data_IF_429336139123
#
_entry.id   IF_429336139123
#
_cell.length_a   1.000
_cell.length_b   1.000
_cell.length_c   1.000
_cell.angle_alpha   90.00
_cell.angle_beta   90.00
_cell.angle_gamma   90.00
#
_symmetry.space_group_name_H-M   'P 1'
#
loop_
_entity.id
_entity.type
_entity.pdbx_description
1 polymer ?
#
# COMPACT_ATOMS: atom_id res chain seq x y z
N UNK A 1 17.71 -1.11 -0.81
CA UNK A 1 15.93 -0.82 -0.97
C UNK A 1 15.69 0.75 -0.38
N UNK A 2 15.09 1.25 -1.08
CA UNK A 2 14.45 2.83 -1.49
C UNK A 2 13.33 2.99 -0.31
N UNK A 3 13.59 4.23 0.81
CA UNK A 3 12.16 4.79 1.10
C UNK A 3 11.50 5.59 0.50
N UNK A 4 9.62 5.44 1.20
CA UNK A 4 9.17 6.81 0.34
C UNK A 4 8.19 6.80 1.25
N UNK A 5 7.56 8.37 2.07
CA UNK A 5 6.76 8.69 2.64
C UNK A 5 5.49 9.14 1.40
N UNK A 6 4.46 8.74 1.51
CA UNK A 6 3.43 9.16 0.49
C UNK A 6 1.94 9.40 1.67
N UNK A 7 1.08 9.94 0.73
CA UNK A 7 -0.62 10.32 1.31
C UNK A 7 -1.29 10.03 -0.22
N UNK A 8 -2.60 9.30 0.64
CA UNK A 8 -3.35 9.21 -0.91
C UNK A 8 -4.81 9.88 -0.43
N UNK A 9 -5.20 10.62 -1.45
CA UNK A 9 -6.20 10.77 -1.46
C UNK A 9 -7.27 9.64 -2.82
N UNK A 10 -8.00 9.02 -1.60
CA UNK A 10 -8.56 7.97 -2.51
C UNK A 10 -10.36 8.43 -2.98
N UNK A 11 -10.33 7.94 -4.35
CA UNK A 11 -11.62 8.22 -4.74
C UNK A 11 -12.67 7.72 -4.03
N UNK A 12 -13.57 8.55 -3.76
CA UNK A 12 -14.93 8.39 -2.72
C UNK A 12 -14.50 8.44 -1.65
N UNK A 13 -13.51 8.43 -1.35
CA UNK A 13 -13.39 8.39 0.75
C UNK A 13 -12.87 9.59 1.14
N UNK A 14 -11.48 10.36 0.03
CA UNK A 14 -10.44 11.71 1.17
C UNK A 14 -9.54 10.51 1.16
N UNK A 15 -8.76 11.87 2.72
CA UNK A 15 -7.79 11.14 2.85
C UNK A 15 -7.82 10.32 3.85
N UNK A 16 -7.29 8.93 3.34
CA UNK A 16 -7.21 7.98 4.26
C UNK A 16 -5.81 7.59 4.92
N UNK A 17 -6.08 6.75 6.29
CA UNK A 17 -4.69 6.47 6.98
C UNK A 17 -3.80 5.59 6.03
N UNK A 18 -4.00 4.80 5.30
CA UNK A 18 -3.18 3.84 4.62
C UNK A 18 -4.22 3.73 3.23
N UNK A 19 -4.06 3.13 1.97
CA UNK A 19 -4.17 2.34 0.73
C UNK A 19 -3.38 1.61 0.54
N UNK A 20 -3.01 0.34 0.57
CA UNK A 20 -2.21 -0.50 -0.32
C UNK A 20 -2.27 -0.51 -1.70
N UNK A 21 -3.23 -0.40 -2.38
CA UNK A 21 -3.28 -0.82 -3.59
C UNK A 21 -2.74 0.79 -4.24
N UNK A 22 -2.48 1.81 -3.59
CA UNK A 22 -2.28 3.29 -3.70
C UNK A 22 -0.44 2.90 -3.81
N UNK A 23 -0.28 1.94 -2.61
CA UNK A 23 1.66 1.80 -2.23
C UNK A 23 2.17 0.95 -2.88
N UNK A 24 1.48 0.10 -3.70
CA UNK A 24 1.46 -0.66 -4.58
C UNK A 24 2.29 -0.02 -6.18
N UNK A 25 1.12 1.02 -6.75
CA UNK A 25 1.19 1.99 -7.63
C UNK A 25 2.73 2.63 -7.45
N UNK A 26 2.41 3.33 -5.89
CA UNK A 26 3.79 4.30 -6.07
C UNK A 26 5.17 3.39 -6.17
N UNK A 27 5.30 2.45 -5.60
CA UNK A 27 6.05 1.44 -5.95
C UNK A 27 6.54 0.94 -7.77
N UNK A 28 5.67 0.73 -8.62
CA UNK A 28 6.08 0.53 -9.67
C UNK A 28 6.37 1.68 -10.23
N UNK A 29 5.74 2.97 -9.87
CA UNK A 29 5.61 3.97 -10.50
C UNK A 29 7.18 5.02 -10.02
N UNK A 30 8.16 5.11 -8.64
CA UNK A 30 9.23 5.13 -8.48
C UNK A 30 10.05 4.20 -9.14
N UNK A 31 9.80 3.16 -9.74
CA UNK A 31 10.42 2.27 -10.13
C UNK A 31 10.61 2.91 -12.08
N UNK A 32 9.53 2.98 -12.78
CA UNK A 32 9.29 3.41 -13.66
C UNK A 32 10.50 4.54 -14.03
N UNK A 33 10.12 5.80 -13.17
CA UNK A 33 9.98 6.90 -13.02
C UNK A 33 12.20 6.99 -12.94
N UNK A 34 12.14 5.87 -12.64
CA UNK A 34 13.91 5.81 -11.37
C UNK A 34 14.17 6.46 -10.40
N UNK A 35 13.28 6.92 -9.59
CA UNK A 35 13.59 7.03 -8.36
C UNK A 35 13.67 6.14 -6.80
N UNK A 36 13.68 5.24 -7.26
CA UNK A 36 13.20 3.91 -6.67
C UNK A 36 13.46 2.66 -6.76
N UNK A 37 13.79 1.63 -6.30
CA UNK A 37 14.37 0.36 -6.73
C UNK A 37 12.92 -0.63 -6.77
N UNK A 38 12.62 -1.66 -6.97
CA UNK A 38 11.85 -2.84 -6.77
C UNK A 38 11.36 -2.73 -5.88
N UNK A 39 12.17 -2.74 -4.53
CA UNK A 39 11.81 -3.34 -3.24
C UNK A 39 11.73 -1.98 -2.69
N UNK A 40 10.71 -1.31 -1.73
CA UNK A 40 10.53 -0.40 -1.35
C UNK A 40 10.24 -0.63 0.48
N UNK A 41 10.02 0.44 0.88
CA UNK A 41 9.29 0.38 2.41
C UNK A 41 8.48 1.94 2.00
N UNK A 42 6.78 1.83 2.28
CA UNK A 42 6.50 2.91 2.19
C UNK A 42 5.80 3.47 3.74
N UNK A 43 6.07 4.14 3.80
CA UNK A 43 5.59 5.29 5.09
C UNK A 43 4.42 5.98 4.60
N UNK A 44 3.02 5.30 5.61
CA UNK A 44 1.89 6.06 5.29
C UNK A 44 1.41 6.11 6.69
N UNK A 45 0.17 7.47 6.59
CA UNK A 45 -0.02 7.89 7.95
C UNK A 45 -0.80 6.66 9.30
N UNK A 46 -1.13 5.45 8.53
CA UNK A 46 -1.03 4.95 9.29
C UNK A 46 -0.25 3.75 9.80
N UNK A 47 0.93 3.51 9.35
CA UNK A 47 1.86 2.72 9.35
C UNK A 47 2.34 2.56 8.10
N UNK A 48 3.20 1.04 7.89
CA UNK A 48 4.21 0.59 6.84
C UNK A 48 3.93 -0.24 5.99
N UNK A 49 4.18 -0.06 4.99
CA UNK A 49 4.21 -1.35 4.07
C UNK A 49 5.24 -1.77 3.28
N UNK A 50 5.87 -3.20 3.57
CA UNK A 50 6.80 -3.41 2.52
C UNK A 50 6.22 -3.84 0.73
N UNK A 51 6.92 -3.27 0.02
CA UNK A 51 6.44 -3.60 -1.15
C UNK A 51 7.79 -4.02 -2.12
N UNK A 52 7.21 -4.81 -2.96
CA UNK A 52 8.17 -5.67 -4.00
C UNK A 52 7.37 -6.03 -5.49
N UNK A 53 7.98 -5.07 -6.15
CA UNK A 53 7.76 -5.11 -7.65
C UNK A 53 8.44 -6.78 -8.55
N UNK A 54 8.44 -7.93 -8.26
CA UNK A 54 9.16 -8.80 -8.65
C UNK A 54 9.20 -8.69 -10.14
N UNK A 55 10.10 -9.17 -10.62
CA UNK A 55 10.47 -8.95 -12.14
C UNK A 55 10.36 -10.51 -12.68
N UNK A 56 10.26 -11.46 -11.51
CA UNK A 56 10.08 -12.84 -12.48
C UNK A 56 8.61 -13.48 -12.82
N UNK A 57 7.83 -12.49 -12.20
CA UNK A 57 6.54 -12.69 -12.91
C UNK A 57 5.83 -11.25 -13.07
N UNK A 58 6.39 -10.34 -12.60
CA UNK A 58 6.51 -8.72 -12.97
C UNK A 58 4.74 -8.27 -11.64
N UNK A 59 4.54 -8.93 -10.49
CA UNK A 59 3.58 -9.30 -10.04
C UNK A 59 4.22 -8.21 -8.97
N UNK A 60 3.22 -7.23 -8.30
CA UNK A 60 3.48 -6.57 -6.87
C UNK A 60 3.42 -7.17 -5.53
N UNK A 61 3.98 -7.70 -4.51
CA UNK A 61 3.68 -8.26 -3.42
C UNK A 61 3.77 -7.23 -2.57
N UNK A 62 2.68 -7.12 -1.37
CA UNK A 62 2.86 -6.43 -0.75
C UNK A 62 2.55 -7.41 1.10
N UNK A 63 3.72 -6.32 2.16
CA UNK A 63 3.38 -7.33 3.36
C UNK A 63 2.77 -5.77 4.35
N UNK A 64 2.20 -6.26 5.22
CA UNK A 64 1.39 -5.06 6.45
C UNK A 64 0.66 -5.93 7.30
N UNK A 65 0.54 -5.11 8.20
CA UNK A 65 -0.47 -6.16 9.70
C UNK A 65 -1.86 -5.82 9.17
N UNK A 66 -2.52 -7.04 9.65
CA UNK A 66 -4.07 -6.46 9.51
C UNK A 66 -4.72 -7.27 10.85
N UNK A 67 -5.97 -6.64 11.50
CA UNK A 67 -6.12 -6.78 13.03
C UNK A 67 -7.42 -6.82 12.67
N UNK A 68 -8.11 -7.93 13.53
CA UNK A 68 -9.29 -7.86 13.81
C UNK A 68 -9.71 -6.82 14.90
N UNK A 69 -11.04 -5.90 14.77
CA UNK A 69 -11.86 -5.22 15.81
C UNK A 69 -12.63 -5.87 16.66
N UNK A 70 -13.51 -5.96 15.86
CA UNK A 70 -14.74 -6.41 16.32
C UNK A 70 -15.58 -7.82 15.20
N UNK A 71 -16.02 -8.27 15.95
CA UNK A 71 -17.34 -9.01 15.12
C UNK A 71 -18.92 -9.07 15.85
N UNK A 72 -20.02 -9.04 14.56
CA UNK A 72 -21.21 -8.37 15.37
C UNK A 72 -22.11 -9.31 14.43
N UNK A 73 -23.48 -9.71 14.33
CA UNK A 73 -24.81 -9.93 13.61
C UNK A 73 -25.56 -8.67 12.76
N UNK A 74 -25.60 -8.60 11.92
CA UNK A 74 -26.48 -7.40 11.25
C UNK A 74 -28.07 -7.83 11.15
N UNK A 75 -28.89 -7.44 11.50
CA UNK A 75 -30.56 -8.20 11.38
C UNK A 75 -30.52 -7.60 10.09
N UNK A 76 -31.69 -8.59 9.11
CA UNK A 76 -31.99 -8.67 8.37
C UNK A 76 -33.34 -7.89 8.60
N UNK A 77 -33.93 -6.74 7.45
CA UNK A 77 -35.19 -5.91 7.96
C UNK A 77 -36.65 -6.97 7.79
#
# INVERSE_FOLDING_TARGET
AGEVTMRTWERGSGITLACGTGAAAVCVAGVLTGKTHRIILANLPGGQLALKWNQADECVYMTGPAAEVFSGEWPDE
#
